data_IF_825956945394
#
_entry.id   IF_825956945394
#
_cell.length_a   1.000
_cell.length_b   1.000
_cell.length_c   1.000
_cell.angle_alpha   90.00
_cell.angle_beta   90.00
_cell.angle_gamma   90.00
#
_symmetry.space_group_name_H-M   'P 1'
#
loop_
_entity.id
_entity.type
_entity.pdbx_description
1 polymer ?
#
# COMPACT_ATOMS: atom_id res chain seq x y z
N UNK A 1 0.49 -2.69 5.60
CA UNK A 1 1.96 -2.80 4.46
C UNK A 1 2.30 -2.02 3.65
N UNK A 2 3.49 -2.03 3.00
CA UNK A 2 3.61 -1.16 2.27
C UNK A 2 4.29 -1.95 1.04
N UNK A 3 4.03 -1.73 -0.16
CA UNK A 3 3.95 -2.05 -1.74
C UNK A 3 4.79 -1.96 -2.32
N UNK A 4 5.91 -1.96 -2.83
CA UNK A 4 6.63 -0.96 -4.13
C UNK A 4 5.94 -1.68 -5.98
N UNK A 5 5.26 -0.69 -6.15
CA UNK A 5 4.22 -1.23 -7.47
C UNK A 5 4.97 -2.05 -8.08
N UNK A 6 6.07 -2.01 -8.76
CA UNK A 6 7.06 -2.18 -10.00
C UNK A 6 7.78 -3.57 -9.25
N UNK A 7 7.49 -4.08 -8.41
CA UNK A 7 8.46 -5.06 -7.74
C UNK A 7 7.56 -5.74 -7.18
N UNK A 8 6.36 -5.47 -6.60
CA UNK A 8 5.18 -5.99 -5.90
C UNK A 8 5.70 -7.06 -4.41
N UNK A 9 6.76 -6.27 -3.71
CA UNK A 9 7.15 -7.05 -2.81
C UNK A 9 6.25 -6.53 -1.49
N UNK A 10 5.62 -7.46 -0.44
CA UNK A 10 5.20 -6.68 0.37
C UNK A 10 6.03 -6.64 1.75
N UNK A 11 6.57 -5.49 2.30
CA UNK A 11 7.06 -5.54 3.52
C UNK A 11 5.79 -5.74 4.37
N UNK A 12 5.46 -6.40 5.26
CA UNK A 12 4.58 -6.17 6.52
C UNK A 12 5.12 -5.55 7.98
N UNK A 13 4.63 -5.07 8.47
CA UNK A 13 4.86 -4.70 9.80
C UNK A 13 3.77 -4.90 10.70
N UNK A 14 3.71 -5.56 11.88
CA UNK A 14 2.74 -5.50 12.89
C UNK A 14 1.89 -4.20 13.56
N UNK A 15 0.86 -3.86 12.57
CA UNK A 15 0.36 -2.73 13.64
C UNK A 15 -0.32 -3.45 14.92
N UNK A 16 0.27 -3.07 16.11
CA UNK A 16 -0.42 -3.44 17.49
C UNK A 16 -1.66 -2.19 17.33
N UNK A 17 -2.06 -2.59 16.98
CA UNK A 17 -3.87 -1.70 17.33
C UNK A 17 -4.28 -1.68 18.48
N UNK A 18 -3.33 -0.33 19.19
CA UNK A 18 -4.17 0.22 20.29
C UNK A 18 -5.16 1.65 19.54
N UNK A 19 -6.37 1.76 20.11
CA UNK A 19 -6.97 1.98 19.07
C UNK A 19 -7.12 3.66 19.99
N UNK A 20 -6.77 4.88 18.52
CA UNK A 20 -6.93 5.98 18.53
C UNK A 20 -6.89 6.29 17.25
N UNK A 21 -7.26 7.32 16.40
CA UNK A 21 -7.14 8.00 15.41
C UNK A 21 -5.95 9.17 14.95
N UNK A 22 -5.18 9.31 16.35
CA UNK A 22 -3.52 9.76 15.79
C UNK A 22 -3.17 8.93 15.22
N UNK A 23 -2.92 7.32 15.66
CA UNK A 23 -2.35 6.64 15.72
C UNK A 23 -1.67 6.46 14.38
N UNK A 24 -2.10 6.42 13.28
CA UNK A 24 -2.57 5.69 11.96
C UNK A 24 -0.72 6.61 11.29
N UNK A 25 -1.07 7.91 11.15
CA UNK A 25 -0.39 8.93 10.34
C UNK A 25 1.11 9.30 11.46
N UNK A 26 1.27 8.45 12.97
CA UNK A 26 2.62 8.45 13.11
C UNK A 26 2.99 7.06 12.88
N UNK A 27 2.16 5.93 12.82
CA UNK A 27 3.14 4.20 12.57
C UNK A 27 3.43 4.79 10.76
N UNK A 28 2.21 5.57 9.91
CA UNK A 28 3.22 5.12 8.67
C UNK A 28 4.06 6.23 8.85
N UNK A 29 4.23 7.60 9.14
CA UNK A 29 5.58 8.45 9.24
C UNK A 29 6.81 7.53 9.85
N UNK A 30 6.65 6.73 11.15
CA UNK A 30 7.45 5.99 11.58
C UNK A 30 8.12 4.74 10.73
N UNK A 31 7.20 3.77 10.01
CA UNK A 31 7.61 2.89 9.12
C UNK A 31 7.82 2.88 7.76
N UNK A 32 7.81 4.84 7.50
CA UNK A 32 7.98 5.08 6.33
C UNK A 32 10.08 5.57 6.27
N UNK A 33 10.05 5.92 7.88
CA UNK A 33 11.90 6.37 7.84
C UNK A 33 12.25 5.05 8.02
N UNK A 34 11.92 4.14 8.59
CA UNK A 34 12.60 2.61 8.28
C UNK A 34 12.95 2.04 7.28
N UNK A 35 11.64 2.05 6.25
CA UNK A 35 12.28 2.20 4.83
C UNK A 35 13.12 2.54 4.06
N UNK A 36 12.38 3.80 4.25
CA UNK A 36 13.64 4.92 3.19
C UNK A 36 14.94 5.23 4.37
N UNK A 37 15.14 5.03 5.21
CA UNK A 37 16.37 5.02 6.20
C UNK A 37 17.52 3.71 5.23
N UNK A 38 17.14 2.97 4.65
CA UNK A 38 17.72 2.01 4.31
C UNK A 38 17.75 2.01 2.46
N UNK A 39 17.07 3.02 1.99
CA UNK A 39 16.84 3.52 0.53
C UNK A 39 17.81 4.78 0.21
N UNK A 40 19.48 4.97 0.50
CA UNK A 40 20.17 5.80 0.48
C UNK A 40 20.24 6.23 -1.05
N UNK A 41 20.11 5.85 -1.76
CA UNK A 41 20.52 5.71 -3.74
C UNK A 41 19.43 6.63 -4.08
N UNK A 42 18.16 7.34 -3.61
CA UNK A 42 17.56 8.08 -3.73
C UNK A 42 16.97 8.89 -3.09
N UNK A 43 17.14 10.46 -2.94
CA UNK A 43 16.84 11.53 -2.00
C UNK A 43 15.40 11.49 -1.94
N UNK A 44 14.22 11.32 -3.10
CA UNK A 44 13.18 11.81 -3.10
C UNK A 44 12.28 10.19 -3.40
N UNK A 45 11.04 10.57 -2.70
CA UNK A 45 10.62 9.16 -2.69
C UNK A 45 8.68 9.39 -3.25
N UNK A 46 7.95 8.75 -3.73
CA UNK A 46 6.43 9.03 -4.07
C UNK A 46 5.66 7.94 -3.57
N UNK A 47 4.33 7.81 -2.63
CA UNK A 47 3.78 7.28 -2.14
C UNK A 47 2.81 7.61 -2.42
N UNK A 48 1.60 6.50 -2.84
CA UNK A 48 0.07 6.56 -3.06
C UNK A 48 -0.61 6.22 -1.95
N UNK A 49 -1.18 6.43 -1.60
CA UNK A 49 -1.86 6.13 -0.37
C UNK A 49 -3.28 6.38 -0.18
N UNK A 50 -4.29 5.02 0.30
CA UNK A 50 -5.23 5.14 0.57
C UNK A 50 -5.97 6.24 1.11
N UNK A 51 -7.35 6.30 1.11
CA UNK A 51 -8.08 7.28 1.52
C UNK A 51 -8.36 7.08 3.16
N UNK A 52 -8.00 5.91 3.75
CA UNK A 52 -8.45 5.57 4.83
C UNK A 52 -7.26 6.50 5.55
N UNK A 53 -5.75 6.23 5.51
CA UNK A 53 -4.72 6.95 5.53
C UNK A 53 -4.45 8.20 5.34
N UNK A 54 -5.52 9.12 4.60
CA UNK A 54 -5.18 10.14 4.03
C UNK A 54 -5.60 11.01 5.18
N UNK A 55 -4.55 12.50 5.27
CA UNK A 55 -4.85 13.70 5.89
C UNK A 55 -3.57 14.75 5.33
N UNK A 56 -4.40 15.78 5.64
CA UNK A 56 -3.20 17.06 5.45
C UNK A 56 -2.37 17.03 6.16
N UNK A 57 -1.85 16.95 7.85
CA UNK A 57 -0.64 16.92 8.42
C UNK A 57 -0.33 15.46 8.02
N UNK A 58 -0.55 14.73 7.81
CA UNK A 58 0.43 13.17 7.08
C UNK A 58 1.30 13.98 5.98
N UNK A 59 0.28 14.38 4.97
CA UNK A 59 1.14 14.76 3.56
C UNK A 59 2.00 16.23 3.96
N UNK A 60 2.00 16.66 4.94
CA UNK A 60 3.17 18.10 5.25
C UNK A 60 3.86 17.11 5.85
N UNK A 61 3.90 16.41 7.22
CA UNK A 61 5.21 15.32 7.64
C UNK A 61 5.88 15.11 6.27
N UNK A 62 5.10 14.18 5.45
CA UNK A 62 6.09 13.06 4.66
C UNK A 62 6.91 14.08 3.31
N UNK A 63 6.10 15.07 3.09
CA UNK A 63 6.70 16.29 2.28
C UNK A 63 7.86 16.62 2.91
N UNK A 64 8.07 17.08 4.23
CA UNK A 64 9.39 17.34 5.19
C UNK A 64 10.10 16.13 5.16
N UNK A 65 9.68 15.09 4.97
CA UNK A 65 10.99 13.71 4.77
C UNK A 65 11.27 13.43 3.35
N UNK A 66 10.87 14.59 2.47
CA UNK A 66 11.34 14.40 1.16
C UNK A 66 10.39 13.07 0.28
N UNK A 67 8.98 12.79 0.95
CA UNK A 67 8.71 12.21 0.16
C UNK A 67 7.42 12.51 -0.20
N UNK A 68 6.73 12.38 -2.02
CA UNK A 68 5.76 13.20 -2.44
C UNK A 68 4.33 11.89 -2.01
N UNK A 69 3.31 12.77 -1.74
CA UNK A 69 1.65 11.93 -1.86
C UNK A 69 0.98 12.18 -2.87
N UNK A 70 0.13 11.07 -3.44
CA UNK A 70 -0.74 11.06 -4.18
C UNK A 70 -2.06 10.43 -3.43
N UNK A 71 -2.80 10.67 -3.01
CA UNK A 71 -3.89 10.20 -2.28
C UNK A 71 -5.25 10.27 -2.78
N UNK A 72 -6.53 9.67 -2.37
CA UNK A 72 -7.75 9.82 -2.32
C UNK A 72 -8.06 10.96 -0.76
N UNK A 73 -9.16 11.32 -0.66
CA UNK A 73 -8.73 11.81 0.35
C UNK A 73 -10.86 12.34 0.76
N UNK A 74 -11.01 12.12 2.03
CA UNK A 74 -12.26 12.21 2.27
C UNK A 74 -12.43 13.56 3.06
N UNK A 75 -13.71 14.38 2.58
CA UNK A 75 -13.83 15.85 2.34
C UNK A 75 -14.49 16.12 3.72
N UNK A 76 -14.28 15.41 5.36
CA UNK A 76 -14.72 15.82 6.11
C UNK A 76 -12.84 15.99 7.10
N UNK A 77 -12.17 15.29 6.21
CA UNK A 77 -10.69 15.81 7.26
C UNK A 77 -10.51 17.37 7.88
N UNK A 78 -9.70 17.27 8.71
CA UNK A 78 -9.58 18.71 9.10
C UNK A 78 -8.17 19.08 8.21
N UNK A 79 -8.73 20.53 7.93
CA UNK A 79 -7.88 21.16 7.14
C UNK A 79 -8.28 21.10 5.71
N UNK A 80 -8.95 20.28 5.24
CA UNK A 80 -9.07 20.12 3.78
C UNK A 80 -9.96 21.12 3.21
N UNK A 81 -9.30 22.19 1.96
CA UNK A 81 -9.48 23.25 1.48
C UNK A 81 -11.16 23.29 1.27
N UNK A 82 -12.16 24.18 1.76
CA UNK A 82 -13.78 24.46 1.67
C UNK A 82 -14.00 24.89 0.11
N UNK A 83 -12.73 24.98 -0.23
CA UNK A 83 -13.50 25.83 -1.95
C UNK A 83 -13.24 24.74 -2.78
N UNK A 84 -13.05 23.29 -2.86
CA UNK A 84 -12.63 22.24 -3.66
C UNK A 84 -13.49 21.12 -2.79
N UNK A 85 -14.34 21.64 -1.56
CA UNK A 85 -15.41 20.41 -1.78
C UNK A 85 -16.85 20.58 -2.43
N UNK A 86 -16.22 19.50 -3.11
CA UNK A 86 -17.78 18.97 -4.01
C UNK A 86 -18.85 18.39 -2.63
N UNK A 87 -20.60 19.11 -2.55
CA UNK A 87 -21.55 18.70 -2.19
C UNK A 87 -22.45 17.92 -2.76
N UNK A 88 -21.91 17.94 -4.10
CA UNK A 88 -23.39 17.09 -4.76
C UNK A 88 -22.83 15.94 -4.91
N UNK A 89 -23.42 14.38 -4.32
CA UNK A 89 -23.15 13.38 -4.75
C UNK A 89 -23.07 12.76 -6.07
N UNK A 90 -23.53 13.13 -7.17
CA UNK A 90 -22.79 13.03 -8.18
C UNK A 90 -23.08 13.98 -9.55
N UNK A 91 -22.47 13.18 -10.54
CA UNK A 91 -21.95 14.33 -11.61
C UNK A 91 -23.19 15.10 -12.17
N UNK A 92 -23.73 16.33 -12.48
CA UNK A 92 -24.82 16.45 -13.27
C UNK A 92 -24.19 16.07 -14.50
N UNK A 93 -25.50 16.51 -15.37
CA UNK A 93 -25.61 15.76 -16.99
C UNK A 93 -24.84 17.36 -17.70
N UNK A 94 -25.04 18.94 -17.06
CA UNK A 94 -24.02 20.14 -17.60
C UNK A 94 -23.47 19.72 -17.28
N UNK A 95 -22.11 18.97 -16.75
CA UNK A 95 -20.78 18.86 -16.09
C UNK A 95 -20.15 17.54 -16.96
N UNK A 96 -19.35 18.10 -18.16
CA UNK A 96 -18.62 17.32 -18.35
C UNK A 96 -17.86 16.09 -17.74
N UNK A 97 -17.76 14.85 -18.08
CA UNK A 97 -17.01 13.62 -17.62
C UNK A 97 -15.27 14.36 -17.88
N UNK A 98 -14.50 14.44 -16.73
CA UNK A 98 -13.13 14.68 -16.80
C UNK A 98 -13.03 16.29 -16.12
N UNK A 99 -14.09 17.22 -16.01
CA UNK A 99 -13.85 18.11 -15.26
C UNK A 99 -13.42 18.39 -14.11
N UNK A 100 -12.23 19.45 -13.42
CA UNK A 100 -11.86 19.48 -11.97
C UNK A 100 -11.59 20.62 -11.69
N UNK A 101 -11.76 20.89 -10.79
CA UNK A 101 -11.23 22.18 -9.56
C UNK A 101 -10.45 21.64 -8.64
N UNK A 102 -9.61 22.64 -8.61
CA UNK A 102 -8.46 22.54 -7.64
C UNK A 102 -7.74 23.61 -6.73
N UNK A 103 -7.05 23.74 -6.07
CA UNK A 103 -6.73 24.97 -5.02
C UNK A 103 -5.11 24.58 -4.50
N UNK A 104 -4.47 25.26 -5.01
CA UNK A 104 -3.20 25.37 -4.19
C UNK A 104 -3.09 25.88 -2.64
N UNK A 105 -2.28 25.09 -1.75
CA UNK A 105 -2.12 25.54 -0.40
C UNK A 105 -1.06 26.70 -0.68
N UNK A 106 -1.64 27.86 0.04
CA UNK A 106 -0.78 29.33 0.38
C UNK A 106 0.72 28.73 1.20
N UNK A 107 0.72 28.24 2.60
CA UNK A 107 1.53 27.92 3.52
C UNK A 107 2.38 26.99 2.93
N UNK A 108 1.73 26.09 1.69
CA UNK A 108 2.69 24.83 1.35
C UNK A 108 2.44 24.75 -0.12
N UNK A 109 3.26 25.33 -0.92
CA UNK A 109 3.19 25.49 -2.25
C UNK A 109 2.92 24.72 -3.26
N UNK A 110 3.70 23.17 -2.47
CA UNK A 110 3.63 22.35 -2.79
C UNK A 110 2.47 21.21 -3.22
N UNK A 111 1.54 21.59 -1.91
CA UNK A 111 0.62 20.63 -2.08
C UNK A 111 -0.91 21.38 -2.32
N UNK A 112 -2.02 20.54 -3.62
CA UNK A 112 -2.71 20.66 -4.24
C UNK A 112 -3.72 19.91 -3.92
N UNK A 113 -4.68 20.35 -3.33
CA UNK A 113 -6.20 19.80 -3.45
C UNK A 113 -6.73 20.05 -4.12
N UNK A 114 -7.74 18.85 -4.90
CA UNK A 114 -8.59 18.82 -5.89
C UNK A 114 -9.51 17.94 -5.87
N UNK A 115 -10.57 18.57 -6.92
CA UNK A 115 -11.60 17.05 -7.15
C UNK A 115 -11.79 16.72 -8.66
N UNK A 116 -12.15 16.03 -9.07
CA UNK A 116 -12.44 15.19 -9.93
C UNK A 116 -13.70 14.29 -10.28
N UNK A 117 -14.26 15.04 -11.46
CA UNK A 117 -15.31 14.44 -12.06
C UNK A 117 -15.80 13.38 -12.79
N UNK A 118 -15.99 12.18 -12.12
CA UNK A 118 -16.20 11.06 -12.79
C UNK A 118 -17.70 10.90 -12.89
N UNK A 119 -18.18 9.40 -12.22
CA UNK A 119 -19.84 9.58 -12.00
C UNK A 119 -20.01 9.85 -10.93
N UNK A 120 -19.45 9.93 -10.08
CA UNK A 120 -19.44 11.19 -8.80
C UNK A 120 -18.02 11.99 -8.27
N UNK A 121 -17.99 12.74 -7.32
CA UNK A 121 -16.70 13.60 -7.44
C UNK A 121 -15.97 12.78 -6.13
N UNK A 122 -14.68 12.63 -7.19
CA UNK A 122 -13.39 12.06 -5.81
C UNK A 122 -12.62 13.18 -5.77
N UNK A 123 -12.30 13.20 -4.27
CA UNK A 123 -11.11 14.47 -4.06
C UNK A 123 -9.79 13.83 -3.84
N UNK A 124 -9.14 14.29 -4.09
CA UNK A 124 -7.59 14.07 -3.95
C UNK A 124 -6.93 15.05 -3.62
N UNK A 125 -5.85 14.40 -2.35
CA UNK A 125 -4.48 15.38 -1.99
C UNK A 125 -3.88 14.89 -2.73
N UNK A 126 -2.48 15.93 -3.22
CA UNK A 126 -1.36 15.85 -3.54
C UNK A 126 0.21 16.43 -3.21
N UNK A 127 0.92 16.15 -2.80
CA UNK A 127 2.42 16.80 -2.90
C UNK A 127 3.50 16.74 -3.94
N UNK A 128 4.15 17.71 -4.28
CA UNK A 128 4.66 17.82 -5.77
C UNK A 128 4.30 17.00 -7.18
N UNK A 129 2.92 17.35 -7.54
CA UNK A 129 2.50 16.87 -8.48
C UNK A 129 2.36 18.75 -9.28
N UNK A 130 2.64 18.19 -10.51
CA UNK A 130 1.90 19.20 -11.49
C UNK A 130 0.51 18.89 -12.15
N UNK A 131 -0.36 20.22 -12.04
CA UNK A 131 -1.40 19.53 -12.15
C UNK A 131 -1.67 20.05 -14.15
N UNK A 132 -0.49 19.01 -14.31
CA UNK A 132 -0.80 18.42 -16.20
C UNK A 132 -1.75 17.40 -16.28
N UNK A 133 -2.62 17.73 -17.47
CA UNK A 133 -3.53 17.23 -18.44
C UNK A 133 -3.16 15.56 -18.99
N UNK A 134 -3.75 14.74 -18.44
CA UNK A 134 -3.92 13.55 -18.78
C UNK A 134 -4.96 12.95 -19.22
N UNK A 135 -4.93 11.70 -19.91
CA UNK A 135 -6.39 11.14 -19.76
C UNK A 135 -6.84 9.43 -19.37
N UNK A 136 -7.12 9.14 -18.95
CA UNK A 136 -7.69 8.27 -18.40
C UNK A 136 -8.97 7.39 -18.98
N UNK A 137 -8.75 6.01 -20.01
CA UNK A 137 -9.93 5.14 -19.95
C UNK A 137 -10.77 4.79 -18.93
N UNK A 138 -12.49 5.05 -19.30
CA UNK A 138 -13.36 4.78 -18.45
C UNK A 138 -14.31 3.72 -18.90
N UNK A 139 -14.97 2.97 -18.50
CA UNK A 139 -16.22 2.31 -19.09
C UNK A 139 -17.05 2.82 -18.82
N UNK A 140 -18.07 3.75 -18.51
CA UNK A 140 -19.62 4.63 -18.70
C UNK A 140 -20.65 2.98 -19.01
N UNK A 141 -21.70 3.55 -18.36
CA UNK A 141 -22.43 2.16 -18.03
C UNK A 141 -23.36 2.85 -19.45
N UNK A 142 -23.92 1.36 -19.90
CA UNK A 142 -24.76 2.09 -21.85
C UNK A 142 -23.64 2.95 -22.75
N UNK A 143 -22.42 3.73 -22.29
CA UNK A 143 -21.92 4.39 -23.22
C UNK A 143 -20.78 3.40 -23.95
N UNK A 144 -20.34 2.46 -23.75
CA UNK A 144 -19.12 1.56 -23.65
C UNK A 144 -17.48 2.33 -23.15
N UNK A 145 -16.16 1.86 -23.76
CA UNK A 145 -15.05 2.74 -23.77
C UNK A 145 -15.04 3.97 -24.21
N UNK A 146 -14.57 4.95 -22.93
CA UNK A 146 -14.55 6.10 -22.89
C UNK A 146 -13.15 6.65 -22.93
N UNK A 147 -12.48 7.69 -23.56
CA UNK A 147 -11.04 8.42 -23.00
C UNK A 147 -11.86 9.94 -22.07
N UNK A 148 -11.62 9.85 -21.07
CA UNK A 148 -11.81 10.83 -19.94
C UNK A 148 -10.61 11.76 -19.87
N UNK A 149 -10.46 12.89 -19.77
CA UNK A 149 -9.67 14.39 -19.72
C UNK A 149 -9.40 13.99 -18.24
N UNK A 150 -8.26 14.28 -17.18
CA UNK A 150 -7.92 13.88 -15.77
C UNK A 150 -6.66 14.84 -15.38
N UNK A 151 -6.39 15.28 -14.53
CA UNK A 151 -5.32 15.41 -14.12
C UNK A 151 -4.63 14.50 -13.92
N UNK A 152 -2.83 14.93 -14.57
CA UNK A 152 -1.91 13.39 -14.38
C UNK A 152 -1.82 12.98 -12.94
N UNK A 153 -1.94 13.51 -11.98
CA UNK A 153 -1.93 12.84 -10.52
C UNK A 153 -3.24 11.68 -10.50
N UNK A 154 -4.21 12.20 -11.11
CA UNK A 154 -5.44 10.92 -10.99
C UNK A 154 -5.14 9.51 -11.71
N UNK A 155 -4.02 9.87 -12.91
CA UNK A 155 -3.86 8.48 -13.54
C UNK A 155 -2.44 7.62 -13.12
N UNK A 156 -1.90 8.74 -12.59
CA UNK A 156 -0.32 8.39 -11.55
C UNK A 156 -1.18 7.28 -10.25
N UNK A 157 -2.12 8.27 -9.33
CA UNK A 157 -2.81 6.95 -8.29
C UNK A 157 -3.46 6.27 -9.48
N UNK A 158 -3.79 5.74 -10.36
CA UNK A 158 -4.55 4.62 -10.86
C UNK A 158 -3.46 3.32 -11.23
N UNK A 159 -2.29 3.91 -11.58
CA UNK A 159 -1.18 3.20 -12.39
C UNK A 159 -0.96 3.01 -11.38
N UNK A 160 -0.08 3.62 -9.74
CA UNK A 160 0.55 3.02 -8.83
C UNK A 160 -0.30 2.82 -7.44
N UNK A 161 -1.76 2.52 -7.26
CA UNK A 161 -2.49 2.44 -6.60
C UNK A 161 -2.73 0.42 -6.61
N UNK A 162 -3.24 -0.28 -5.71
CA UNK A 162 -3.52 -1.43 -5.91
C UNK A 162 -2.18 -2.23 -5.75
N UNK A 163 -1.24 -1.78 -5.33
CA UNK A 163 0.26 -2.97 -5.18
C UNK A 163 -0.08 -3.87 -3.78
N UNK A 164 -0.44 -3.24 -3.00
CA UNK A 164 -0.91 -4.22 -1.85
C UNK A 164 -1.98 -5.10 -2.15
N UNK A 165 -3.17 -4.90 -2.79
CA UNK A 165 -4.19 -5.40 -3.00
C UNK A 165 -4.12 -6.73 -4.53
N UNK A 166 -2.54 -6.16 -5.38
CA UNK A 166 -2.70 -7.59 -6.02
C UNK A 166 -1.26 -8.37 -5.24
N UNK A 167 -0.82 -8.20 -4.30
CA UNK A 167 -0.12 -8.47 -2.95
C UNK A 167 -0.96 -9.62 -2.45
N UNK A 168 -1.79 -9.12 -1.56
CA UNK A 168 -2.91 -9.76 -0.79
C UNK A 168 -3.58 -10.93 -1.98
N UNK A 169 -3.90 -10.67 -2.97
CA UNK A 169 -4.59 -11.07 -4.00
C UNK A 169 -3.70 -12.63 -4.53
N UNK A 170 -2.04 -12.10 -4.45
CA UNK A 170 -0.98 -13.23 -4.80
C UNK A 170 -0.98 -14.26 -3.55
N UNK A 171 -1.52 -13.73 -2.43
CA UNK A 171 -1.28 -14.41 -1.03
C UNK A 171 -1.81 -15.53 -0.51
N UNK A 172 -3.45 -14.78 -1.44
CA UNK A 172 -4.95 -15.69 -0.45
C UNK A 172 -5.34 -16.43 -1.71
N UNK A 173 -4.60 -16.91 -2.78
CA UNK A 173 -4.63 -17.86 -4.00
C UNK A 173 -4.65 -19.01 -3.34
N UNK A 174 -4.50 -19.78 -4.59
CA UNK A 174 -4.83 -21.40 -4.60
C UNK A 174 -3.36 -21.93 -3.94
N UNK A 175 -2.25 -21.34 -3.36
CA UNK A 175 -0.81 -21.56 -2.73
C UNK A 175 -1.21 -21.37 -1.24
N UNK A 176 -2.32 -20.41 -0.84
CA UNK A 176 -2.36 -20.00 0.44
C UNK A 176 -2.12 -21.37 1.56
N UNK A 177 -1.87 -21.03 2.57
CA UNK A 177 -1.78 -21.77 3.70
C UNK A 177 -2.43 -21.13 4.89
N UNK A 178 -2.40 -19.85 5.05
CA UNK A 178 -3.56 -19.43 5.70
C UNK A 178 -4.96 -19.88 5.82
N UNK A 179 -5.19 -20.04 4.61
CA UNK A 179 -7.10 -20.41 4.07
C UNK A 179 -7.23 -21.51 4.22
N UNK A 180 -6.20 -22.81 3.54
CA UNK A 180 -6.21 -23.71 3.31
C UNK A 180 -6.06 -25.16 4.77
N UNK A 181 -5.94 -24.14 6.09
CA UNK A 181 -5.98 -25.12 7.54
C UNK A 181 -6.22 -23.96 8.13
N UNK A 182 -7.73 -24.45 8.93
CA UNK A 182 -8.42 -24.13 10.47
C UNK A 182 -7.87 -24.28 11.80
N UNK A 183 -7.23 -23.55 12.22
CA UNK A 183 -6.82 -23.50 13.61
C UNK A 183 -8.06 -23.10 14.70
N UNK A 184 -8.76 -23.49 15.71
CA UNK A 184 -8.85 -22.65 16.65
C UNK A 184 -8.49 -21.39 17.45
N UNK A 185 -6.70 -20.89 17.38
CA UNK A 185 -6.21 -20.39 17.81
C UNK A 185 -5.86 -19.68 17.13
N UNK A 186 -6.33 -17.47 16.95
CA UNK A 186 -5.87 -16.99 15.90
C UNK A 186 -4.09 -17.00 15.65
N UNK A 187 -3.55 -16.80 16.38
CA UNK A 187 -2.13 -16.77 16.16
C UNK A 187 -1.47 -17.73 15.49
N UNK A 188 -1.91 -18.88 15.75
CA UNK A 188 -1.82 -19.98 14.56
C UNK A 188 -1.70 -19.70 12.65
N UNK A 189 -2.91 -19.24 12.58
CA UNK A 189 -3.73 -18.42 11.26
C UNK A 189 -2.78 -17.32 11.09
N UNK A 190 -2.41 -16.39 11.95
CA UNK A 190 -1.32 -15.32 11.80
C UNK A 190 0.10 -15.65 11.14
N UNK A 191 0.33 -17.45 12.15
CA UNK A 191 1.82 -17.27 11.66
C UNK A 191 1.74 -17.81 10.29
N UNK A 192 0.61 -18.28 9.65
CA UNK A 192 0.53 -18.84 8.57
C UNK A 192 0.43 -17.76 7.77
N UNK A 193 -0.24 -16.74 7.68
CA UNK A 193 -0.23 -15.93 6.65
C UNK A 193 1.25 -14.76 6.92
N UNK A 194 2.10 -15.31 7.64
CA UNK A 194 3.05 -14.50 7.57
C UNK A 194 4.10 -15.46 6.53
N UNK A 195 3.90 -16.33 6.98
CA UNK A 195 4.48 -17.38 5.74
C UNK A 195 4.36 -17.43 4.52
N UNK A 196 3.25 -17.37 4.59
CA UNK A 196 2.39 -17.25 2.76
C UNK A 196 2.76 -15.67 2.33
N UNK A 197 2.97 -14.53 3.25
CA UNK A 197 3.73 -13.72 2.76
C UNK A 197 5.57 -13.62 2.22
N UNK A 198 6.32 -14.67 3.16
CA UNK A 198 7.12 -14.66 2.89
C UNK A 198 7.95 -15.18 1.21
N UNK A 199 6.50 -16.64 1.37
CA UNK A 199 6.86 -17.28 0.31
C UNK A 199 6.40 -16.62 -0.81
N UNK A 200 4.96 -15.61 -1.08
CA UNK A 200 5.01 -14.54 -2.38
C UNK A 200 6.00 -13.76 -2.35
N UNK A 201 7.02 -12.83 -1.44
CA UNK A 201 7.86 -12.11 -1.80
C UNK A 201 9.10 -13.08 -1.94
N UNK A 202 9.50 -14.20 -1.70
CA UNK A 202 10.92 -15.36 -2.05
C UNK A 202 10.52 -15.32 -3.57
N UNK A 203 9.41 -15.65 -4.05
CA UNK A 203 8.37 -15.73 -5.52
C UNK A 203 8.84 -14.63 -6.58
N UNK A 204 8.63 -13.62 -6.02
CA UNK A 204 8.76 -11.98 -6.68
C UNK A 204 10.12 -12.35 -6.53
N UNK A 205 11.40 -12.54 -5.74
CA UNK A 205 12.86 -12.14 -5.70
C UNK A 205 13.24 -12.82 -7.39
N UNK A 206 12.82 -14.33 -6.85
CA UNK A 206 13.39 -15.56 -7.93
C UNK A 206 12.87 -14.65 -9.31
N UNK A 207 11.53 -14.48 -9.86
CA UNK A 207 11.54 -13.52 -10.66
C UNK A 207 12.05 -12.48 -11.18
N UNK A 208 12.32 -11.59 -10.32
CA UNK A 208 13.58 -10.56 -10.64
C UNK A 208 14.67 -10.95 -11.05
N UNK A 209 14.99 -11.68 -9.75
CA UNK A 209 16.75 -12.86 -10.28
C UNK A 209 16.70 -13.52 -11.62
N UNK A 210 15.91 -13.88 -12.29
CA UNK A 210 15.93 -14.88 -13.51
C UNK A 210 15.86 -13.60 -14.62
N UNK A 211 15.02 -12.32 -14.36
CA UNK A 211 15.01 -11.20 -15.05
C UNK A 211 16.67 -10.73 -15.06
N UNK A 212 17.26 -10.82 -14.23
CA UNK A 212 18.49 -9.79 -14.50
C UNK A 212 19.93 -11.26 -14.80
N UNK A 213 20.02 -12.08 -14.67
CA UNK A 213 19.99 -12.94 -15.18
C UNK A 213 19.99 -13.89 -16.48
N UNK A 214 18.64 -13.40 -16.98
CA UNK A 214 18.23 -13.97 -18.61
C UNK A 214 17.26 -15.23 -18.25
N UNK A 215 17.45 -16.39 -17.21
CA UNK A 215 17.30 -17.78 -17.26
C UNK A 215 15.84 -17.69 -17.25
N UNK A 216 15.51 -18.81 -17.58
CA UNK A 216 14.21 -19.31 -18.03
C UNK A 216 13.37 -18.58 -16.65
N UNK A 217 11.79 -18.39 -16.70
CA UNK A 217 11.05 -18.16 -15.61
C UNK A 217 10.40 -19.06 -15.19
N UNK A 218 10.61 -19.58 -13.99
CA UNK A 218 9.82 -20.69 -13.56
C UNK A 218 8.13 -20.53 -13.08
N UNK A 219 7.11 -21.33 -13.59
CA UNK A 219 5.98 -20.69 -12.60
C UNK A 219 5.86 -20.94 -11.97
N UNK A 220 4.66 -20.22 -11.27
CA UNK A 220 4.88 -20.05 -9.61
C UNK A 220 4.83 -21.42 -8.89
N UNK A 221 3.37 -22.24 -9.60
CA UNK A 221 3.69 -23.87 -8.68
C UNK A 221 4.93 -24.71 -8.45
N UNK A 222 5.54 -24.64 -9.59
CA UNK A 222 6.79 -25.63 -10.24
C UNK A 222 7.62 -24.99 -9.41
N UNK A 223 7.22 -23.61 -9.48
CA UNK A 223 8.67 -22.88 -8.28
C UNK A 223 8.59 -23.63 -6.98
N UNK A 224 7.16 -23.03 -6.65
CA UNK A 224 7.17 -23.92 -4.98
C UNK A 224 7.36 -25.29 -4.90
N UNK A 225 6.91 -26.30 -5.63
CA UNK A 225 7.51 -28.09 -5.81
C UNK A 225 8.98 -27.97 -5.65
N UNK A 226 9.81 -26.96 -6.30
CA UNK A 226 11.23 -26.84 -6.15
C UNK A 226 11.59 -26.32 -4.97
N UNK A 227 11.01 -25.60 -4.23
CA UNK A 227 11.17 -24.99 -3.32
C UNK A 227 10.62 -25.91 -1.77
N UNK A 228 9.86 -26.55 -2.10
CA UNK A 228 9.50 -27.76 -0.97
C UNK A 228 9.92 -28.92 -1.06
N UNK A 229 10.88 -29.26 -1.87
CA UNK A 229 11.88 -29.98 -2.17
C UNK A 229 13.34 -29.53 -1.57
N UNK A 230 13.74 -28.40 -1.50
CA UNK A 230 14.91 -27.62 -1.10
C UNK A 230 14.42 -27.87 0.58
N UNK A 231 13.62 -27.59 1.01
CA UNK A 231 13.10 -27.17 2.36
C UNK A 231 12.84 -29.01 3.21
N UNK A 232 12.58 -29.52 2.20
CA UNK A 232 12.91 -31.15 2.59
C UNK A 232 14.33 -31.83 2.92
N UNK A 233 15.35 -30.91 2.06
CA UNK A 233 16.73 -31.72 1.91
C UNK A 233 17.45 -30.98 3.51
N UNK A 234 16.72 -30.09 4.31
CA UNK A 234 17.31 -28.77 5.19
C UNK A 234 17.87 -30.22 6.06
N UNK A 235 19.01 -30.04 6.84
CA UNK A 235 19.46 -30.90 7.72
C UNK A 235 19.82 -30.08 9.24
N UNK A 236 19.64 -30.44 10.36
CA UNK A 236 20.26 -30.21 11.51
C UNK A 236 21.59 -28.92 11.38
N UNK A 237 22.21 -29.53 10.71
CA UNK A 237 23.80 -28.86 10.09
C UNK A 237 23.02 -27.00 9.83
N UNK A 238 22.51 -27.14 9.16
CA UNK A 238 21.74 -25.63 7.79
C UNK A 238 21.71 -25.00 9.17
N UNK A 239 21.10 -25.02 10.11
CA UNK A 239 21.06 -24.33 11.34
C UNK A 239 21.80 -24.11 12.27
N UNK A 240 23.13 -24.36 12.01
CA UNK A 240 24.02 -24.28 13.04
C UNK A 240 24.18 -22.11 12.91
N UNK A 241 24.28 -22.12 14.18
CA UNK A 241 24.77 -20.52 14.13
C UNK A 241 23.65 -19.72 14.40
N UNK A 242 22.22 -20.56 14.10
CA UNK A 242 21.06 -19.42 14.58
C UNK A 242 21.18 -19.36 16.05
N UNK A 243 21.17 -17.80 16.37
CA UNK A 243 20.86 -18.00 18.18
C UNK A 243 19.20 -17.81 18.14
N UNK A 244 18.58 -18.87 18.14
CA UNK A 244 17.27 -18.69 18.91
C UNK A 244 17.20 -18.25 19.91
N UNK A 245 16.21 -17.03 19.56
CA UNK A 245 15.83 -16.01 21.16
C UNK A 245 15.35 -16.50 22.01
N UNK A 246 15.55 -16.68 23.23
CA UNK A 246 15.44 -17.59 24.53
C UNK A 246 13.63 -17.36 24.61
N UNK A 247 12.78 -18.07 25.03
CA UNK A 247 11.78 -18.01 25.23
C UNK A 247 12.00 -17.05 26.26
N UNK A 248 11.01 -15.93 26.59
CA UNK A 248 10.71 -15.31 27.74
C UNK A 248 10.27 -16.18 28.79
N UNK A 249 10.92 -16.42 29.92
CA UNK A 249 10.46 -16.86 31.26
C UNK A 249 9.41 -16.82 31.62
N UNK A 250 8.40 -17.97 31.40
CA UNK A 250 6.96 -17.65 32.29
C UNK A 250 6.93 -16.99 33.14
N UNK A 251 7.20 -15.61 33.25
CA UNK A 251 6.68 -14.50 34.90
C UNK A 251 5.09 -15.06 34.54
N UNK A 252 4.55 -15.83 35.41
CA UNK A 252 3.16 -15.64 36.11
C UNK A 252 2.95 -14.17 36.44
N UNK A 253 1.96 -13.96 35.36
CA UNK A 253 0.95 -12.52 36.23
C UNK A 253 0.28 -12.97 37.54
N UNK A 254 1.01 -12.45 38.45
CA UNK A 254 0.11 -12.60 39.74
C UNK A 254 -1.07 -11.64 39.71
N UNK A 255 -2.12 -12.25 39.65
CA UNK A 255 -3.57 -10.99 39.76
C UNK A 255 -3.40 -10.48 40.97
N UNK A 256 -3.39 -9.15 40.98
CA UNK A 256 -3.49 -8.76 42.36
C UNK A 256 -5.23 -9.56 42.70
N UNK A 257 -4.53 -9.57 43.76
CA UNK A 257 -6.16 -10.12 44.81
C UNK A 257 -7.15 -8.96 44.70
N UNK A 258 -8.11 -8.78 45.15
CA UNK A 258 -8.94 -7.62 45.51
C UNK A 258 -9.26 -7.69 46.82
#
# INVERSE_FOLDING_TARGET
>A
MLCPQKRRFAAHWLMVEDGAVPVCAAAVTRNLKIVLSSLTRQPWHAVVIDRFYSSILLAIELLAMNVYVIDTIMTDRLGYDVNVKEKRKSRPATIPHGTFTFSRSVPVRNMIAFHWWDRKPVHYLCTGSAMTSSTVARNIKRVGRMIVPCPASVSEYQRWMGGVDVHDQLRLQTYSLQTSIKFKKYYKSLFLGLVDMALVNAYISHKESSGITGSTLMKRGEWYVVLQNQLLQLKVEDFAGILATPTPSSHKRKHPQL
#
